data_IF_539792649484
#
_entry.id   IF_539792649484
#
_cell.length_a   1.000
_cell.length_b   1.000
_cell.length_c   1.000
_cell.angle_alpha   90.00
_cell.angle_beta   90.00
_cell.angle_gamma   90.00
#
_symmetry.space_group_name_H-M   'P 1'
#
loop_
_entity.id
_entity.type
_entity.pdbx_description
1 polymer ?
#
# COMPACT_ATOMS: atom_id res chain seq x y z
N UNK A 1 -9.44 -41.99 44.15
CA UNK A 1 -10.31 -41.21 43.90
C UNK A 1 -9.41 -40.29 43.32
N UNK A 2 -8.91 -40.46 42.03
CA UNK A 2 -9.93 -39.44 41.01
C UNK A 2 -10.09 -37.76 41.24
N UNK A 3 -9.93 -37.34 40.44
CA UNK A 3 -10.29 -35.93 40.02
C UNK A 3 -9.94 -34.42 40.84
N UNK A 4 -9.13 -33.36 40.43
CA UNK A 4 -9.60 -32.05 40.24
C UNK A 4 -8.18 -31.79 39.31
N UNK A 5 -8.32 -32.33 38.11
CA UNK A 5 -7.70 -31.29 37.03
C UNK A 5 -9.07 -30.72 36.75
N UNK A 6 -8.76 -28.89 36.92
CA UNK A 6 -10.07 -28.20 36.32
C UNK A 6 -9.54 -26.70 36.42
N UNK A 7 -9.11 -26.33 35.30
CA UNK A 7 -9.23 -25.11 35.05
C UNK A 7 -8.92 -23.51 35.09
N UNK A 8 -7.50 -24.04 34.52
CA UNK A 8 -6.79 -22.20 34.79
C UNK A 8 -5.76 -21.92 33.32
N UNK A 9 -6.52 -22.74 31.87
CA UNK A 9 -6.34 -22.39 30.66
C UNK A 9 -6.70 -20.92 30.49
N UNK A 10 -5.96 -19.89 30.83
CA UNK A 10 -6.37 -18.79 30.71
C UNK A 10 -6.03 -18.74 28.80
N UNK A 11 -7.62 -18.12 28.58
CA UNK A 11 -7.46 -17.82 27.26
C UNK A 11 -6.96 -16.40 27.31
N UNK A 12 -5.61 -16.51 26.97
CA UNK A 12 -5.16 -15.77 26.18
C UNK A 12 -6.01 -15.40 24.62
N UNK A 13 -6.99 -15.11 24.77
CA UNK A 13 -7.35 -14.46 23.43
C UNK A 13 -6.27 -13.46 22.96
N UNK A 14 -5.28 -14.02 22.31
CA UNK A 14 -4.71 -13.52 21.01
C UNK A 14 -5.59 -13.03 20.43
N UNK A 15 -5.95 -11.49 20.58
CA UNK A 15 -6.61 -10.91 19.40
C UNK A 15 -5.80 -10.47 18.47
N UNK A 16 -5.94 -11.76 17.64
CA UNK A 16 -5.39 -12.08 15.88
C UNK A 16 -5.91 -10.92 15.25
N UNK A 17 -5.50 -9.38 15.63
CA UNK A 17 -5.84 -8.58 14.66
C UNK A 17 -5.21 -9.70 13.18
N UNK A 18 -5.74 -9.78 12.25
CA UNK A 18 -5.78 -10.23 11.35
C UNK A 18 -4.40 -9.56 10.58
N UNK A 19 -3.53 -10.19 9.82
CA UNK A 19 -2.29 -8.80 9.47
C UNK A 19 -3.07 -8.54 8.01
N UNK A 20 -3.63 -7.49 7.73
CA UNK A 20 -4.21 -6.82 6.55
C UNK A 20 -2.81 -7.96 5.11
N UNK A 21 -3.69 -8.89 4.41
CA UNK A 21 -3.15 -9.01 3.23
C UNK A 21 -2.84 -8.29 1.95
N UNK A 22 -3.76 -7.45 2.06
CA UNK A 22 -4.26 -6.63 0.51
C UNK A 22 -4.91 -5.17 1.41
N UNK A 23 -4.45 -4.21 0.55
CA UNK A 23 -4.85 -3.03 0.97
C UNK A 23 -6.73 -3.09 0.49
N UNK A 24 -7.64 -1.86 1.59
CA UNK A 24 -8.21 -1.50 0.93
C UNK A 24 -8.53 -0.48 1.47
N UNK A 25 -10.22 0.25 1.20
CA UNK A 25 -10.11 1.26 1.70
C UNK A 25 -11.86 1.45 1.78
N UNK A 26 -12.44 1.67 2.79
CA UNK A 26 -13.54 1.53 3.54
C UNK A 26 -14.29 2.68 4.59
N UNK A 27 -15.31 2.85 4.44
CA UNK A 27 -16.17 3.59 5.33
C UNK A 27 -16.10 3.64 7.05
N UNK A 28 -15.60 2.38 7.35
CA UNK A 28 -15.60 2.05 8.54
C UNK A 28 -13.78 2.01 9.31
N UNK A 29 -13.43 1.83 8.32
CA UNK A 29 -11.77 1.39 8.84
C UNK A 29 -11.17 2.44 7.85
N UNK A 30 -11.28 3.27 6.68
CA UNK A 30 -10.30 3.60 5.94
C UNK A 30 -9.32 2.57 5.30
N UNK A 31 -7.90 3.86 5.14
CA UNK A 31 -7.17 3.02 3.98
C UNK A 31 -6.75 2.05 4.85
N UNK A 32 -6.27 0.83 4.70
CA UNK A 32 -5.40 -0.34 5.91
C UNK A 32 -4.02 0.59 5.72
N UNK A 33 -3.36 0.76 6.95
CA UNK A 33 -2.17 0.61 7.68
C UNK A 33 -1.26 0.15 6.36
N UNK A 34 -1.46 -0.73 6.74
CA UNK A 34 -0.21 -1.51 6.02
C UNK A 34 -0.43 -3.42 5.81
N UNK A 35 0.03 -3.78 4.86
CA UNK A 35 -0.11 -4.98 4.58
C UNK A 35 0.89 -5.93 4.87
N UNK A 36 1.09 -6.91 5.39
CA UNK A 36 1.69 -8.02 5.54
C UNK A 36 1.60 -8.88 4.37
N UNK A 37 3.52 -9.44 3.81
CA UNK A 37 3.54 -10.51 3.10
C UNK A 37 4.63 -11.94 3.79
N UNK A 38 3.81 -12.63 4.21
CA UNK A 38 4.35 -13.61 4.52
C UNK A 38 5.29 -14.79 3.67
N UNK A 39 6.77 -15.08 4.15
CA UNK A 39 7.36 -15.68 3.77
C UNK A 39 8.22 -16.76 4.95
N UNK A 40 7.61 -17.54 5.64
CA UNK A 40 8.17 -18.29 6.63
C UNK A 40 8.97 -19.63 6.35
N UNK A 41 10.34 -19.06 6.65
CA UNK A 41 11.36 -20.32 6.41
C UNK A 41 12.37 -19.14 5.76
N UNK A 42 12.02 -17.99 4.71
CA UNK A 42 13.06 -17.29 4.34
C UNK A 42 13.33 -15.78 5.70
N UNK A 43 14.98 -15.20 5.68
CA UNK A 43 15.31 -14.80 6.75
C UNK A 43 15.20 -13.17 6.14
N UNK A 44 15.21 -12.34 7.36
CA UNK A 44 15.22 -10.95 6.89
C UNK A 44 16.19 -10.69 6.20
N UNK A 45 17.89 -10.73 6.05
CA UNK A 45 18.23 -10.83 5.02
C UNK A 45 18.42 -11.04 3.53
N UNK A 46 17.61 -12.33 3.65
CA UNK A 46 16.76 -12.32 2.10
C UNK A 46 16.15 -11.91 1.53
N UNK A 47 15.07 -11.55 2.53
CA UNK A 47 14.11 -10.73 1.56
C UNK A 47 14.48 -9.23 1.77
N UNK A 48 15.29 -8.65 2.28
CA UNK A 48 15.86 -7.39 2.18
C UNK A 48 16.46 -7.42 0.35
N UNK A 49 17.19 -8.29 0.13
CA UNK A 49 17.90 -8.63 -0.88
C UNK A 49 17.13 -8.79 -1.89
N UNK A 50 16.10 -9.77 -1.73
CA UNK A 50 14.96 -9.97 -2.83
C UNK A 50 14.04 -8.35 -3.30
N UNK A 51 13.87 -7.85 -2.14
CA UNK A 51 13.29 -6.86 -1.95
C UNK A 51 13.75 -5.47 -2.95
N UNK A 52 15.32 -5.51 -2.66
CA UNK A 52 15.78 -5.21 -3.44
C UNK A 52 15.94 -5.21 -5.05
N UNK A 53 16.05 -6.25 -5.15
CA UNK A 53 16.13 -7.10 -6.19
C UNK A 53 14.78 -6.67 -7.14
N UNK A 54 13.62 -7.34 -6.90
CA UNK A 54 12.22 -6.29 -7.15
C UNK A 54 11.64 -5.23 -7.74
N UNK A 55 13.08 -4.19 -6.29
CA UNK A 55 12.24 -2.99 -6.72
C UNK A 55 13.96 -2.28 -8.10
N UNK A 56 14.33 -2.78 -8.26
CA UNK A 56 15.43 -2.57 -9.73
C UNK A 56 14.71 -3.45 -10.72
N UNK A 57 13.80 -4.38 -10.83
CA UNK A 57 13.22 -4.69 -11.68
C UNK A 57 11.88 -3.83 -12.24
N UNK A 58 11.34 -3.53 -11.13
CA UNK A 58 10.24 -2.81 -11.17
C UNK A 58 10.32 -0.98 -11.50
N UNK A 59 11.30 -0.38 -11.07
CA UNK A 59 11.65 0.62 -10.81
C UNK A 59 12.27 1.11 -12.69
N UNK A 60 12.33 1.80 -13.09
CA UNK A 60 13.13 2.07 -14.10
C UNK A 60 14.25 2.66 -13.99
N UNK A 61 14.45 3.74 -12.86
CA UNK A 61 15.74 4.22 -12.34
C UNK A 61 15.41 4.15 -10.75
N UNK A 62 16.14 2.78 -10.43
CA UNK A 62 15.92 2.51 -9.00
C UNK A 62 16.86 3.36 -7.75
N UNK A 63 18.05 3.60 -8.29
CA UNK A 63 18.47 4.47 -7.51
C UNK A 63 17.90 6.03 -7.14
N UNK A 64 16.70 6.69 -8.15
CA UNK A 64 16.31 7.41 -7.66
C UNK A 64 15.32 7.31 -6.86
N UNK A 65 14.55 6.02 -6.93
CA UNK A 65 13.06 5.66 -6.50
C UNK A 65 13.66 5.69 -4.61
N UNK A 66 14.64 4.95 -4.08
CA UNK A 66 14.51 4.43 -2.93
C UNK A 66 15.41 6.15 -2.45
N UNK A 67 14.93 6.72 -1.30
CA UNK A 67 15.04 7.38 -0.70
C UNK A 67 15.66 7.49 0.79
N UNK A 68 15.92 5.79 0.99
CA UNK A 68 16.59 5.91 2.59
C UNK A 68 16.44 4.07 2.39
N UNK A 69 17.27 3.51 3.00
CA UNK A 69 17.47 2.24 3.42
C UNK A 69 18.42 1.68 4.32
N UNK A 70 18.30 0.65 5.55
CA UNK A 70 19.31 0.59 6.81
C UNK A 70 19.29 -1.10 6.51
N UNK A 71 20.58 -1.90 6.28
CA UNK A 71 20.33 -2.84 5.95
C UNK A 71 20.37 -4.08 6.31
N UNK A 72 19.31 -4.95 5.94
CA UNK A 72 18.71 -5.87 6.28
C UNK A 72 16.98 -5.46 6.83
N UNK A 73 16.71 -4.61 6.99
CA UNK A 73 16.08 -4.07 8.28
C UNK A 73 14.68 -2.98 7.28
N UNK A 74 15.30 -2.27 6.49
CA UNK A 74 14.16 -1.05 6.03
C UNK A 74 14.73 -0.20 4.77
N UNK A 75 13.30 0.01 3.92
CA UNK A 75 14.05 0.78 2.53
C UNK A 75 13.13 1.01 2.53
N UNK A 76 12.56 2.52 2.33
CA UNK A 76 11.95 3.63 1.56
C UNK A 76 12.00 3.88 0.13
N UNK A 77 11.13 3.81 -0.52
CA UNK A 77 11.16 4.52 -2.20
C UNK A 77 9.80 5.09 -2.24
N UNK A 78 9.73 6.56 -3.40
CA UNK A 78 9.31 7.12 -4.08
C UNK A 78 8.93 6.74 -5.33
N UNK A 79 7.71 6.21 -5.48
CA UNK A 79 7.52 5.79 -6.80
C UNK A 79 6.68 6.74 -7.60
N UNK A 80 6.23 6.90 -8.74
CA UNK A 80 5.43 7.67 -9.68
C UNK A 80 4.78 7.04 -10.65
N UNK A 81 3.05 7.38 -10.95
CA UNK A 81 2.14 6.91 -11.90
C UNK A 81 1.28 7.96 -12.49
N UNK A 82 0.99 8.41 -13.54
CA UNK A 82 0.39 9.39 -13.75
C UNK A 82 -1.20 8.90 -14.66
N UNK A 83 -1.57 7.75 -14.48
CA UNK A 83 -2.63 6.80 -14.58
C UNK A 83 -3.28 6.38 -13.31
N UNK A 84 -2.54 6.64 -12.30
CA UNK A 84 -3.73 5.84 -11.13
C UNK A 84 -4.36 7.26 -10.34
N UNK A 85 -4.44 8.31 -9.73
CA UNK A 85 -5.38 9.47 -9.35
C UNK A 85 -5.92 10.19 -10.60
N UNK A 86 -7.53 10.06 -10.84
CA UNK A 86 -8.25 10.85 -11.49
C UNK A 86 -9.26 11.42 -11.05
N UNK A 87 -10.02 12.66 -12.30
CA UNK A 87 -11.24 12.69 -11.16
C UNK A 87 -12.16 12.73 -12.62
N UNK A 88 -13.60 13.12 -12.40
CA UNK A 88 -14.28 12.49 -13.41
C UNK A 88 -15.12 13.72 -13.30
N UNK A 89 -15.34 14.68 -14.12
CA UNK A 89 -16.32 16.16 -13.95
C UNK A 89 -16.46 16.53 -15.41
N UNK A 90 -18.25 16.25 -14.94
CA UNK A 90 -18.90 16.87 -16.56
C UNK A 90 -18.60 15.36 -17.79
N UNK A 91 -18.41 14.02 -17.34
CA UNK A 91 -17.84 13.17 -18.50
C UNK A 91 -16.76 12.92 -19.10
N UNK A 92 -15.64 13.92 -18.92
CA UNK A 92 -14.44 14.22 -18.88
C UNK A 92 -13.99 13.85 -17.58
N UNK A 93 -12.39 12.57 -18.30
CA UNK A 93 -11.37 12.93 -16.76
C UNK A 93 -10.43 13.58 -17.15
N UNK A 94 -9.81 13.50 -16.30
CA UNK A 94 -8.87 14.36 -15.88
C UNK A 94 -7.79 13.24 -15.18
N UNK A 95 -6.18 13.05 -15.53
CA UNK A 95 -5.41 12.39 -14.75
C UNK A 95 -4.51 12.97 -14.01
N UNK A 96 -3.96 12.84 -13.08
CA UNK A 96 -2.83 13.53 -11.94
C UNK A 96 -1.73 12.53 -12.01
N UNK A 97 -0.79 12.85 -12.33
CA UNK A 97 0.52 12.96 -11.86
C UNK A 97 0.48 12.17 -10.55
N UNK A 98 0.89 11.14 -9.73
CA UNK A 98 0.64 10.69 -8.63
C UNK A 98 2.47 9.90 -7.70
N UNK A 99 2.96 10.54 -7.22
CA UNK A 99 3.84 10.18 -6.43
C UNK A 99 3.51 9.38 -4.87
N UNK A 100 4.31 7.85 -5.06
CA UNK A 100 3.74 7.13 -3.84
C UNK A 100 4.72 7.22 -3.09
N UNK A 101 4.62 6.92 -1.89
CA UNK A 101 6.06 6.65 -0.61
C UNK A 101 5.52 5.12 0.18
N UNK A 102 6.63 4.23 -0.45
CA UNK A 102 6.54 3.08 0.27
C UNK A 102 7.44 2.64 1.17
N UNK A 103 7.15 2.25 2.22
CA UNK A 103 8.11 1.49 3.61
C UNK A 103 8.06 -0.10 3.24
N UNK A 104 8.96 -0.41 3.48
CA UNK A 104 9.25 -1.70 3.58
C UNK A 104 10.28 -2.18 4.88
N UNK A 105 9.59 -3.02 5.94
CA UNK A 105 9.90 -3.68 7.06
C UNK A 105 10.25 -5.02 6.81
N UNK A 106 11.20 -5.52 7.12
CA UNK A 106 11.79 -7.06 7.23
C UNK A 106 11.80 -7.30 8.26
N UNK A 107 11.10 -8.44 9.05
CA UNK A 107 11.04 -9.23 10.17
C UNK A 107 11.22 -10.32 10.33
N UNK A 108 11.48 -11.49 11.24
CA UNK A 108 10.74 -12.90 11.55
C UNK A 108 10.05 -13.38 10.10
N UNK A 109 10.64 -13.15 9.16
CA UNK A 109 10.19 -14.19 7.50
C UNK A 109 8.83 -13.28 6.80
N UNK A 110 8.84 -11.93 7.48
CA UNK A 110 7.56 -11.30 7.00
C UNK A 110 8.10 -10.18 6.17
N UNK A 111 7.29 -9.16 5.09
CA UNK A 111 7.52 -8.10 4.50
C UNK A 111 6.72 -7.33 5.27
N UNK A 112 6.32 -6.20 6.30
CA UNK A 112 5.64 -5.18 6.28
C UNK A 112 5.46 -4.11 4.99
N UNK A 113 4.77 -3.92 4.36
CA UNK A 113 4.21 -2.93 2.73
C UNK A 113 3.62 -2.15 3.55
N UNK A 114 4.09 -0.80 3.36
CA UNK A 114 3.27 0.84 4.36
C UNK A 114 3.21 1.14 2.76
N UNK A 115 2.30 2.18 2.70
CA UNK A 115 1.94 3.49 1.56
C UNK A 115 1.65 4.47 2.78
N UNK A 116 3.39 5.10 3.18
CA UNK A 116 3.38 6.38 3.83
C UNK A 116 2.78 7.45 3.80
N UNK A 117 3.04 8.38 1.88
CA UNK A 117 2.42 8.86 1.47
C UNK A 117 2.07 9.18 -0.22
N UNK A 118 1.01 9.94 -0.36
CA UNK A 118 0.24 10.06 -1.75
C UNK A 118 0.46 11.14 -2.32
N UNK A 119 0.78 11.98 -3.14
CA UNK A 119 0.81 13.01 -3.41
C UNK A 119 0.49 13.34 -5.01
N UNK A 120 -0.46 14.14 -5.19
CA UNK A 120 -0.67 14.13 -6.89
C UNK A 120 -0.33 15.64 -6.71
N UNK A 121 -0.21 16.05 -8.24
CA UNK A 121 0.45 17.23 -9.36
C UNK A 121 -0.99 18.31 -9.68
N UNK A 122 -1.32 19.17 -9.51
CA UNK A 122 -2.44 20.19 -10.28
C UNK A 122 -1.48 20.67 -11.08
N UNK A 123 -1.94 21.03 -12.23
CA UNK A 123 -1.25 21.97 -13.05
C UNK A 123 -1.71 23.70 -12.88
N UNK A 124 -0.83 24.62 -13.16
CA UNK A 124 -1.41 26.01 -12.52
C UNK A 124 -1.95 26.30 -13.60
N UNK A 125 -3.26 26.95 -13.11
CA UNK A 125 -4.36 27.57 -13.92
C UNK A 125 -4.21 29.78 -13.59
N UNK A 126 -4.83 30.18 -15.03
CA UNK A 126 -4.91 31.38 -14.53
C UNK A 126 -5.81 32.00 -13.01
N UNK A 127 -5.89 30.89 -11.98
CA UNK A 127 -7.11 31.33 -11.33
C UNK A 127 -6.44 30.60 -9.52
N UNK A 128 -5.39 29.64 -9.20
CA UNK A 128 -4.79 29.02 -8.90
C UNK A 128 -2.89 28.56 -9.15
N UNK A 129 -2.24 28.47 -8.63
CA UNK A 129 -0.69 27.73 -8.47
C UNK A 129 -0.88 26.28 -8.43
N UNK A 130 -0.19 26.26 -8.99
CA UNK A 130 -0.09 24.74 -9.20
C UNK A 130 0.82 24.40 -8.11
N UNK A 131 0.85 22.91 -8.19
CA UNK A 131 2.31 22.28 -7.59
C UNK A 131 1.23 20.85 -6.83
N UNK A 132 2.41 20.01 -5.71
CA UNK A 132 2.46 18.66 -5.30
C UNK A 132 1.62 19.01 -4.05
N UNK A 133 0.46 17.91 -4.04
CA UNK A 133 -0.78 18.34 -2.97
C UNK A 133 -0.72 17.10 -2.46
N UNK A 134 -0.96 16.67 -1.06
CA UNK A 134 -0.34 15.40 -0.24
C UNK A 134 -2.41 14.54 0.01
N UNK A 135 -2.67 13.59 -0.27
CA UNK A 135 -3.78 12.78 -0.55
C UNK A 135 -4.37 12.68 1.29
N UNK A 136 -4.39 13.07 2.01
CA UNK A 136 -4.57 13.21 3.89
C UNK A 136 -5.52 11.75 3.93
N UNK A 137 -6.22 11.55 2.93
CA UNK A 137 -7.16 10.20 3.82
C UNK A 137 -6.29 9.01 3.38
N UNK A 138 -5.29 9.20 2.81
CA UNK A 138 -4.73 7.67 3.17
C UNK A 138 -3.26 7.29 4.08
N UNK A 139 -3.03 8.29 5.06
CA UNK A 139 -2.67 8.41 6.03
C UNK A 139 -2.89 8.99 7.59
N UNK A 140 -4.59 8.64 7.48
CA UNK A 140 -5.12 9.57 8.70
C UNK A 140 -6.36 8.19 9.25
N UNK A 141 -6.80 7.86 9.97
CA UNK A 141 -8.21 7.33 10.11
C UNK A 141 -9.06 8.18 9.65
N UNK A 142 -10.53 7.74 8.72
CA UNK A 142 -11.14 8.39 8.38
C UNK A 142 -12.14 9.33 9.70
N UNK A 143 -11.96 10.66 10.10
CA UNK A 143 -13.41 11.32 10.60
C UNK A 143 -14.45 11.16 9.60
N UNK A 144 -15.55 11.57 10.55
CA UNK A 144 -16.94 10.81 9.99
C UNK A 144 -17.27 12.10 8.90
N UNK A 145 -16.72 13.40 8.92
CA UNK A 145 -17.22 14.22 7.24
C UNK A 145 -16.01 14.17 6.70
N UNK A 146 -15.03 13.49 6.37
CA UNK A 146 -14.22 13.07 5.39
C UNK A 146 -15.17 11.87 5.03
N UNK A 147 -15.27 11.11 6.13
CA UNK A 147 -16.19 9.98 5.79
C UNK A 147 -17.44 9.91 4.52
N UNK A 148 -17.92 10.75 4.92
CA UNK A 148 -19.06 11.25 4.34
C UNK A 148 -19.32 12.08 2.95
N UNK A 149 -17.96 12.87 2.81
CA UNK A 149 -17.92 13.34 1.99
C UNK A 149 -16.89 12.25 0.88
N UNK A 150 -16.06 11.40 1.19
CA UNK A 150 -15.90 10.00 0.11
C UNK A 150 -16.83 9.35 -0.69
N UNK A 151 -17.63 8.54 0.87
CA UNK A 151 -18.71 7.26 0.75
C UNK A 151 -20.19 8.18 0.20
N UNK A 152 -21.01 7.23 0.08
CA UNK A 152 -22.50 7.38 -0.07
C UNK A 152 -22.69 6.45 1.01
N UNK A 153 -24.34 6.59 2.00
CA UNK A 153 -24.70 5.77 2.55
C UNK A 153 -25.00 4.12 2.78
N UNK A 154 -24.83 3.64 1.20
CA UNK A 154 -24.13 2.41 0.43
C UNK A 154 -22.82 2.12 0.79
N UNK A 155 -21.95 2.81 1.63
CA UNK A 155 -21.02 2.68 1.98
C UNK A 155 -19.59 2.07 0.31
N UNK A 156 -20.42 2.73 -0.76
CA UNK A 156 -19.93 2.63 -2.28
C UNK A 156 -19.13 4.21 -2.21
N UNK A 157 -18.02 4.81 -3.05
CA UNK A 157 -17.60 5.74 -3.18
C UNK A 157 -18.15 6.73 -4.07
N UNK A 158 -18.20 8.08 -3.63
CA UNK A 158 -19.04 9.26 -4.70
C UNK A 158 -18.27 9.48 -5.58
N UNK A 159 -18.50 9.86 -6.69
CA UNK A 159 -17.68 9.71 -7.96
C UNK A 159 -16.71 10.98 -8.31
N UNK A 160 -16.56 11.39 -7.49
CA UNK A 160 -14.94 12.25 -7.42
C UNK A 160 -13.53 11.76 -6.18
N UNK A 161 -14.32 10.73 -5.74
CA UNK A 161 -13.54 9.58 -5.23
C UNK A 161 -13.43 8.19 -5.83
N UNK A 162 -13.96 7.77 -6.88
CA UNK A 162 -13.64 6.56 -7.26
C UNK A 162 -12.33 5.77 -7.62
N UNK A 163 -11.73 7.05 -7.97
CA UNK A 163 -9.77 7.64 -8.16
C UNK A 163 -8.92 6.28 -6.84
N UNK A 164 -9.60 6.44 -5.77
CA UNK A 164 -9.22 5.52 -4.46
C UNK A 164 -9.58 4.28 -4.46
N UNK A 165 -10.31 3.72 -5.01
CA UNK A 165 -10.70 2.20 -6.09
C UNK A 165 -9.01 2.03 -6.78
N UNK A 166 -8.99 2.73 -7.78
CA UNK A 166 -7.73 2.63 -9.11
C UNK A 166 -6.31 2.60 -7.90
N UNK A 167 -6.38 3.61 -7.13
CA UNK A 167 -4.67 3.49 -6.53
C UNK A 167 -4.82 1.99 -5.67
N UNK A 168 -6.07 1.68 -4.81
CA UNK A 168 -5.97 0.48 -4.47
C UNK A 168 -6.00 -0.56 -5.14
N UNK A 169 -6.34 -0.53 -6.06
CA UNK A 169 -6.10 -1.68 -7.19
C UNK A 169 -4.33 -1.73 -7.63
N UNK A 170 -3.74 -0.38 -7.70
CA UNK A 170 -2.64 -0.73 -7.94
C UNK A 170 -1.59 -0.97 -6.73
N UNK A 171 -1.95 -0.29 -5.58
CA UNK A 171 -0.57 -1.01 -5.01
C UNK A 171 -1.26 -2.71 -4.31
N UNK A 172 -2.33 -2.82 -4.51
CA UNK A 172 -2.20 -4.45 -4.60
C UNK A 172 -1.74 -5.48 -5.44
N UNK A 173 -1.81 -4.61 -6.76
CA UNK A 173 -0.97 -4.79 -7.84
C UNK A 173 0.95 -5.02 -7.46
N UNK A 174 1.18 -4.02 -6.68
CA UNK A 174 2.66 -4.41 -6.17
C UNK A 174 3.01 -5.01 -5.23
N UNK A 175 1.79 -5.37 -4.19
CA UNK A 175 1.62 -5.82 -3.23
C UNK A 175 2.38 -7.63 -4.03
N UNK A 176 0.96 -7.82 -4.75
CA UNK A 176 1.11 -9.07 -5.59
C UNK A 176 2.35 -9.17 -6.22
N UNK A 177 3.04 -8.16 -7.25
CA UNK A 177 3.89 -8.19 -7.77
C UNK A 177 5.14 -8.65 -6.80
N UNK A 178 5.35 -7.98 -5.68
CA UNK A 178 6.55 -8.47 -4.77
C UNK A 178 6.29 -9.61 -4.09
N UNK A 179 5.27 -10.23 -3.82
CA UNK A 179 5.00 -11.72 -3.12
C UNK A 179 5.41 -12.83 -4.19
N UNK A 180 5.45 -12.35 -5.39
CA UNK A 180 5.52 -13.43 -6.83
C UNK A 180 7.10 -13.35 -6.76
N UNK A 181 7.71 -12.21 -6.64
CA UNK A 181 9.33 -12.08 -6.75
C UNK A 181 9.74 -12.86 -5.52
N UNK A 182 9.64 -12.37 -4.45
CA UNK A 182 10.02 -12.99 -3.39
C UNK A 182 9.61 -14.84 -3.29
N UNK A 183 9.07 -15.11 -3.66
CA UNK A 183 8.66 -16.62 -4.21
C UNK A 183 9.60 -17.07 -5.04
N UNK A 184 10.54 -16.57 -5.78
CA UNK A 184 11.66 -16.99 -6.37
C UNK A 184 10.79 -17.41 -7.97
N UNK A 185 9.94 -17.34 -8.11
CA UNK A 185 8.61 -17.24 -9.17
C UNK A 185 8.63 -16.16 -10.00
N UNK A 186 10.18 -15.59 -10.51
CA UNK A 186 10.24 -14.45 -11.48
C UNK A 186 9.24 -14.83 -13.11
N UNK A 187 8.44 -14.40 -13.39
CA UNK A 187 8.15 -14.25 -14.15
C UNK A 187 9.50 -13.94 -15.17
N UNK A 188 9.33 -14.78 -16.50
CA UNK A 188 9.58 -14.52 -17.71
C UNK A 188 9.06 -13.23 -17.87
N UNK A 189 9.95 -12.29 -18.10
CA UNK A 189 9.39 -10.94 -19.16
C UNK A 189 9.25 -11.78 -20.85
N UNK A 190 7.94 -12.31 -21.11
CA UNK A 190 7.62 -12.06 -22.14
C UNK A 190 8.21 -10.44 -23.01
N UNK A 191 9.55 -10.99 -23.39
CA UNK A 191 10.38 -10.16 -23.98
C UNK A 191 9.91 -9.91 -25.39
N UNK A 192 8.52 -9.23 -25.63
CA UNK A 192 8.61 -8.65 -27.00
C UNK A 192 9.25 -7.05 -27.11
N UNK A 193 10.57 -7.84 -27.82
CA UNK A 193 11.15 -7.00 -28.54
C UNK A 193 11.21 -7.89 -30.05
#
# INVERSE_FOLDING_TARGET
>A
MEKIILGLVFMLSVVSFGQEKEFSFTKEKGFTEYVVIDKIGQTDKELYQKALGWINETYKNPEKVILAKNDNSYIRIEGMDSNISWMKVMGMTTYYSTKYEIEFYFKDGKVKFDITSVNTYTEATKYASGGWSKRHYYSMPLDERTSDLIFKEDGTFRNNYRDIQTNVEYYNGLVKSMDIYLRGEAKSQASNW
#
